data_IF_171296209563
#
_entry.id   IF_171296209563
#
_cell.length_a   1.000
_cell.length_b   1.000
_cell.length_c   1.000
_cell.angle_alpha   90.00
_cell.angle_beta   90.00
_cell.angle_gamma   90.00
#
_symmetry.space_group_name_H-M   'P 1'
#
loop_
_entity.id
_entity.type
_entity.pdbx_description
1 polymer ?
#
# COMPACT_ATOMS: atom_id res chain seq x y z
N UNK A 1 26.56 20.08 -29.56
CA UNK A 1 26.03 19.61 -28.15
C UNK A 1 25.12 18.95 -28.20
N UNK A 2 25.66 17.90 -27.71
CA UNK A 2 24.17 16.58 -27.77
C UNK A 2 23.66 17.06 -26.59
N UNK A 3 22.17 17.18 -26.83
CA UNK A 3 21.38 17.26 -25.92
C UNK A 3 20.95 15.61 -25.39
N UNK A 4 21.34 15.50 -23.35
CA UNK A 4 21.39 14.41 -23.07
C UNK A 4 19.78 14.63 -23.19
N UNK A 5 19.23 13.45 -23.27
CA UNK A 5 17.65 13.26 -23.71
C UNK A 5 17.16 13.27 -22.14
N UNK A 6 16.12 13.33 -21.41
CA UNK A 6 15.78 13.39 -20.35
C UNK A 6 14.76 11.68 -19.94
N UNK A 7 15.59 11.46 -19.06
CA UNK A 7 15.35 10.05 -17.85
C UNK A 7 13.86 9.50 -18.04
N UNK A 8 13.33 9.14 -19.56
CA UNK A 8 11.94 8.72 -19.20
C UNK A 8 11.35 7.62 -18.20
N UNK A 9 9.93 7.85 -17.89
CA UNK A 9 9.51 6.53 -17.01
C UNK A 9 9.72 5.28 -17.65
N UNK A 10 10.24 4.13 -16.43
CA UNK A 10 10.63 2.80 -17.12
C UNK A 10 9.77 2.03 -16.16
N UNK A 11 8.14 2.01 -16.11
CA UNK A 11 8.05 1.23 -14.57
C UNK A 11 8.39 -0.20 -14.57
N UNK A 12 8.98 -0.99 -16.13
CA UNK A 12 9.40 -1.85 -15.55
C UNK A 12 10.95 -2.18 -14.79
N UNK A 13 11.51 -0.77 -14.58
CA UNK A 13 12.94 -1.48 -14.17
C UNK A 13 12.26 -0.70 -12.24
N UNK A 14 11.28 0.26 -12.37
CA UNK A 14 11.21 1.15 -11.42
C UNK A 14 10.42 0.38 -10.01
N UNK A 15 9.27 -0.16 -10.87
CA UNK A 15 8.38 -1.10 -9.73
C UNK A 15 8.91 -1.89 -9.10
N UNK A 16 9.52 -3.03 -9.91
CA UNK A 16 9.71 -4.31 -9.33
C UNK A 16 10.92 -3.84 -8.02
N UNK A 17 11.52 -3.03 -8.25
CA UNK A 17 13.09 -2.43 -7.06
C UNK A 17 12.43 -2.20 -6.02
N UNK A 18 11.25 -0.97 -6.24
CA UNK A 18 10.70 -0.78 -5.07
C UNK A 18 9.72 -2.14 -4.06
N UNK A 19 8.79 -2.42 -4.79
CA UNK A 19 8.02 -3.87 -4.57
C UNK A 19 8.99 -5.02 -3.76
N UNK A 20 10.71 -5.29 -3.87
CA UNK A 20 11.63 -5.96 -3.48
C UNK A 20 11.70 -5.20 -2.43
N UNK A 21 12.40 -4.21 -2.18
CA UNK A 21 12.96 -2.81 -1.09
C UNK A 21 11.22 -3.19 -0.11
N UNK A 22 10.24 -2.77 -0.29
CA UNK A 22 9.33 -2.84 0.35
C UNK A 22 9.02 -4.42 1.36
N UNK A 23 9.36 -5.41 0.28
CA UNK A 23 8.95 -6.94 1.08
C UNK A 23 10.12 -6.98 1.83
N UNK A 24 11.17 -6.75 1.64
CA UNK A 24 12.43 -6.43 2.38
C UNK A 24 12.58 -6.36 3.83
N UNK A 25 12.15 -4.85 3.92
CA UNK A 25 12.02 -4.06 4.88
C UNK A 25 10.55 -3.90 5.66
N UNK A 26 9.86 -5.16 5.15
CA UNK A 26 8.65 -5.67 5.75
C UNK A 26 7.62 -4.25 5.84
N UNK A 27 7.86 -2.86 4.78
CA UNK A 27 7.51 -1.57 4.80
C UNK A 27 5.92 -1.46 5.47
N UNK A 28 5.05 -2.17 4.62
CA UNK A 28 3.66 -2.53 5.05
C UNK A 28 3.40 -2.97 6.43
N UNK A 29 4.18 -3.91 6.96
CA UNK A 29 3.99 -4.60 8.05
C UNK A 29 3.65 -3.53 9.82
N UNK A 30 2.45 -3.83 10.38
CA UNK A 30 2.28 -3.04 11.71
C UNK A 30 1.89 -4.20 12.47
N UNK A 31 2.81 -3.65 13.63
CA UNK A 31 2.94 -4.13 14.86
C UNK A 31 1.49 -4.01 15.77
N UNK A 32 1.71 -4.90 16.70
CA UNK A 32 0.99 -4.78 17.76
C UNK A 32 0.89 -3.72 18.86
N UNK A 33 -0.13 -2.91 19.16
CA UNK A 33 0.63 -1.26 20.10
C UNK A 33 1.17 -2.49 21.36
N UNK A 34 2.54 -1.56 21.72
CA UNK A 34 2.95 -2.33 23.03
C UNK A 34 3.55 -0.87 23.86
N UNK A 35 3.84 -1.14 25.18
CA UNK A 35 3.99 -0.09 26.25
C UNK A 35 5.01 0.96 25.81
N UNK A 36 5.66 0.33 24.86
CA UNK A 36 6.77 1.65 24.47
C UNK A 36 6.33 2.45 23.29
N UNK A 37 5.63 2.10 22.52
CA UNK A 37 4.67 2.95 22.00
C UNK A 37 4.06 4.59 22.05
N UNK A 38 4.53 5.38 21.38
CA UNK A 38 4.43 7.12 21.30
C UNK A 38 2.57 7.26 22.13
N UNK A 39 2.56 7.09 23.24
CA UNK A 39 1.38 7.56 23.98
C UNK A 39 0.48 8.76 23.38
N UNK A 40 -0.41 8.27 22.82
CA UNK A 40 -1.59 9.24 22.16
C UNK A 40 -1.54 9.39 20.29
N UNK A 41 -0.58 8.13 19.97
CA UNK A 41 -0.65 8.02 17.72
C UNK A 41 -1.70 7.41 17.91
N UNK A 42 -2.63 8.34 17.05
CA UNK A 42 -3.76 8.01 16.49
C UNK A 42 -3.28 6.63 15.48
N UNK A 43 -5.02 6.15 15.17
CA UNK A 43 -5.00 4.92 14.57
C UNK A 43 -5.94 5.07 13.27
N UNK A 44 -6.00 4.41 12.48
CA UNK A 44 -6.72 4.40 11.31
C UNK A 44 -6.89 2.65 10.89
N UNK A 45 -7.76 2.33 10.86
CA UNK A 45 -8.13 1.12 10.30
C UNK A 45 -8.72 1.45 8.79
N UNK A 46 -8.17 1.51 8.00
CA UNK A 46 -8.82 1.17 5.79
C UNK A 46 -9.04 -0.23 5.77
N UNK A 47 -10.52 -0.35 5.13
CA UNK A 47 -10.93 -1.87 5.14
C UNK A 47 -11.39 -0.97 3.38
N UNK A 48 -11.02 -2.18 2.46
CA UNK A 48 -12.05 -2.43 1.63
C UNK A 48 -12.93 -3.83 1.61
N UNK A 49 -13.79 -4.06 0.86
CA UNK A 49 -14.72 -5.27 0.81
C UNK A 49 -13.63 -6.37 -0.05
N UNK A 50 -13.38 -7.54 0.75
CA UNK A 50 -12.43 -8.72 0.35
C UNK A 50 -13.02 -9.26 -1.10
N UNK A 51 -12.39 -9.00 -2.27
CA UNK A 51 -12.36 -9.70 -3.27
C UNK A 51 -13.25 -11.50 -3.22
N UNK A 52 -14.29 -11.79 -3.84
CA UNK A 52 -13.93 -12.87 -3.95
C UNK A 52 -13.11 -13.68 -5.15
N UNK A 53 -12.37 -14.88 -4.82
CA UNK A 53 -11.78 -15.80 -5.55
C UNK A 53 -12.70 -16.67 -6.64
N UNK A 54 -13.24 -15.65 -7.67
CA UNK A 54 -14.14 -16.51 -8.25
C UNK A 54 -13.55 -15.79 -10.14
N UNK A 55 -12.76 -15.11 -9.93
CA UNK A 55 -12.28 -14.88 -11.22
C UNK A 55 -10.77 -14.09 -11.05
N UNK A 56 -10.50 -13.25 -12.09
CA UNK A 56 -9.44 -12.36 -12.08
C UNK A 56 -9.87 -10.59 -11.87
N UNK A 57 -9.11 -10.03 -11.20
CA UNK A 57 -9.19 -8.98 -10.11
C UNK A 57 -9.54 -7.76 -12.47
N UNK A 58 -10.87 -7.43 -12.12
CA UNK A 58 -10.57 -6.23 -13.51
C UNK A 58 -10.39 -5.13 -13.27
N UNK A 59 -10.32 -4.10 -13.63
CA UNK A 59 -10.68 -2.29 -13.46
C UNK A 59 -11.44 -1.79 -12.21
N UNK A 60 -13.00 -2.62 -12.24
CA UNK A 60 -13.82 -1.92 -11.03
C UNK A 60 -12.33 -2.32 -9.95
N UNK A 61 -12.27 -3.27 -9.90
CA UNK A 61 -11.71 -3.96 -8.53
C UNK A 61 -10.18 -2.71 -8.07
N UNK A 62 -9.52 -2.67 -9.34
CA UNK A 62 -8.63 -1.36 -9.42
C UNK A 62 -8.67 -0.14 -8.51
N UNK A 63 -9.79 0.24 -8.90
CA UNK A 63 -10.78 1.38 -8.56
C UNK A 63 -10.64 1.49 -7.21
N UNK A 64 -11.58 0.60 -6.59
CA UNK A 64 -11.94 0.20 -5.36
C UNK A 64 -10.18 0.71 -4.80
N UNK A 65 -9.50 -0.68 -4.78
CA UNK A 65 -8.51 -1.12 -3.97
C UNK A 65 -7.17 0.72 -4.06
N UNK A 66 -7.20 0.89 -5.06
CA UNK A 66 -6.29 1.87 -5.28
C UNK A 66 -7.36 3.22 -4.48
N UNK A 67 -8.30 3.28 -4.29
CA UNK A 67 -9.21 4.41 -3.37
C UNK A 67 -8.34 4.32 -2.08
N UNK A 68 -8.32 2.88 -1.29
CA UNK A 68 -8.51 2.88 -0.19
C UNK A 68 -7.05 2.96 0.20
N UNK A 69 -5.97 2.37 -0.99
CA UNK A 69 -4.26 2.56 -0.49
C UNK A 69 -4.30 3.88 -0.13
N UNK A 70 -4.80 4.80 -1.60
CA UNK A 70 -4.61 6.49 -1.03
C UNK A 70 -5.03 6.91 0.15
N UNK A 71 -5.65 6.41 0.73
CA UNK A 71 -6.39 6.78 1.94
C UNK A 71 -5.49 6.59 3.13
N UNK A 72 -5.11 4.75 2.67
CA UNK A 72 -3.92 4.42 3.75
C UNK A 72 -2.22 4.91 3.93
N UNK A 73 -2.18 5.33 2.36
CA UNK A 73 -1.00 6.39 2.39
C UNK A 73 -1.57 7.70 3.27
N UNK A 74 -2.36 8.26 2.86
CA UNK A 74 -2.63 9.88 3.03
C UNK A 74 -2.53 9.85 5.25
N UNK A 75 -3.25 8.57 5.56
CA UNK A 75 -3.37 8.34 7.28
C UNK A 75 -1.96 8.26 7.79
N UNK A 76 -1.10 7.45 7.14
CA UNK A 76 0.71 6.71 7.46
C UNK A 76 1.19 8.46 6.95
N UNK A 77 1.00 9.45 5.93
CA UNK A 77 1.85 10.55 6.07
C UNK A 77 1.74 11.91 7.11
N UNK A 78 -0.21 11.40 7.94
CA UNK A 78 -0.12 12.15 8.87
C UNK A 78 0.51 11.52 10.09
N UNK A 79 1.34 10.66 10.22
CA UNK A 79 2.02 10.33 11.20
C UNK A 79 0.83 9.18 12.13
N UNK A 80 -0.14 8.91 11.43
CA UNK A 80 -0.60 7.62 11.91
C UNK A 80 -0.42 6.43 12.23
N UNK A 81 -1.09 5.32 13.21
CA UNK A 81 -0.33 3.86 12.69
C UNK A 81 -1.87 3.11 11.98
N UNK A 82 -1.45 2.85 10.39
CA UNK A 82 -2.33 2.50 9.87
C UNK A 82 -2.35 0.64 9.63
N UNK A 83 -3.34 0.10 9.56
CA UNK A 83 -3.99 -1.00 9.40
C UNK A 83 -4.76 -0.88 8.08
N UNK A 84 -4.05 -1.46 6.88
CA UNK A 84 -4.47 -1.54 5.92
C UNK A 84 -4.83 -2.99 4.96
N UNK A 85 -5.48 -4.14 5.71
CA UNK A 85 -5.10 -5.91 5.18
C UNK A 85 -6.29 -6.11 3.89
N UNK A 86 -5.13 -6.96 3.16
CA UNK A 86 -6.35 -7.50 2.05
C UNK A 86 -6.19 -9.01 2.34
N UNK A 87 -6.82 -9.94 1.50
CA UNK A 87 -7.43 -11.32 1.80
C UNK A 87 -8.25 -11.74 0.48
N UNK A 88 -9.30 -12.90 0.99
CA UNK A 88 -10.09 -13.09 -0.50
C UNK A 88 -11.34 -13.81 0.34
N UNK A 89 -12.51 -13.23 0.36
CA UNK A 89 -14.06 -13.85 1.07
C UNK A 89 -14.25 -15.01 -0.47
N UNK A 90 -13.85 -15.95 0.36
CA UNK A 90 -13.75 -17.73 -0.24
C UNK A 90 -14.81 -18.36 0.70
N UNK A 91 -15.87 -18.22 1.62
CA UNK A 91 -16.98 -18.99 2.31
C UNK A 91 -18.14 -18.61 2.42
#
# INVERSE_FOLDING_TARGET
>A
MMTMAEPRYDPMQIEPKWQELWARERTWEVSVPSASDRAGQEKAYVLEMLPYPSGEPHIGHLKNYALGDAIAHFHRRIGQRVLHPMGYDAF
#
